data_IF_484105910982
#
_entry.id   IF_484105910982
#
_cell.length_a   1.000
_cell.length_b   1.000
_cell.length_c   1.000
_cell.angle_alpha   90.00
_cell.angle_beta   90.00
_cell.angle_gamma   90.00
#
_symmetry.space_group_name_H-M   'P 1'
#
loop_
_entity.id
_entity.type
_entity.pdbx_description
1 polymer ?
#
# COMPACT_ATOMS: atom_id res chain seq x y z
N UNK A 1 0.63 35.12 27.85
CA UNK A 1 -0.19 35.08 26.35
C UNK A 1 -0.81 34.20 26.15
N UNK A 2 -2.14 33.39 26.16
CA UNK A 2 -2.55 32.48 25.66
C UNK A 2 -2.94 32.13 24.51
N UNK A 3 -2.06 31.00 24.00
CA UNK A 3 -1.91 30.49 22.74
C UNK A 3 -3.74 30.18 22.63
N UNK A 4 -3.49 31.08 20.79
CA UNK A 4 -4.62 30.30 20.53
C UNK A 4 -5.08 29.30 20.23
N UNK A 5 -6.27 28.43 20.13
CA UNK A 5 -6.96 26.98 20.86
C UNK A 5 -6.57 26.15 18.96
N UNK A 6 -5.46 25.27 19.12
CA UNK A 6 -5.68 24.75 17.86
C UNK A 6 -6.99 24.45 16.90
N UNK A 7 -7.17 24.99 15.55
CA UNK A 7 -7.86 25.18 14.75
C UNK A 7 -7.97 24.31 13.61
N UNK A 8 -8.87 23.57 12.72
CA UNK A 8 -9.03 22.93 11.93
C UNK A 8 -9.72 23.34 10.43
N UNK A 9 -8.89 23.51 9.22
CA UNK A 9 -9.51 24.51 8.11
C UNK A 9 -9.37 23.25 7.14
N UNK A 10 -10.22 23.36 6.00
CA UNK A 10 -9.62 22.58 4.68
C UNK A 10 -8.15 23.02 4.16
N UNK A 11 -7.97 21.84 3.75
CA UNK A 11 -6.16 21.69 3.38
C UNK A 11 -6.22 22.51 1.64
N UNK A 12 -5.30 22.98 1.21
CA UNK A 12 -4.95 23.98 0.40
C UNK A 12 -3.72 23.31 -0.53
N UNK A 13 -3.90 24.01 -1.65
CA UNK A 13 -2.28 23.36 -2.37
C UNK A 13 -1.28 24.52 -2.14
N UNK A 14 -1.78 25.10 -1.29
CA UNK A 14 -0.64 26.07 -0.27
C UNK A 14 0.34 25.02 0.66
N UNK A 15 -0.62 24.20 1.02
CA UNK A 15 -0.55 23.59 2.42
C UNK A 15 1.03 22.17 2.51
N UNK A 16 0.69 21.68 0.34
CA UNK A 16 1.87 20.64 0.72
C UNK A 16 3.12 20.78 1.19
N UNK A 17 4.22 21.31 1.08
CA UNK A 17 5.21 21.61 2.02
C UNK A 17 5.02 20.94 3.00
N UNK A 18 4.35 21.83 4.12
CA UNK A 18 4.04 21.63 5.50
C UNK A 18 3.05 19.86 5.91
N UNK A 19 2.46 19.58 4.76
CA UNK A 19 2.07 18.38 5.19
C UNK A 19 3.02 17.23 4.89
N UNK A 20 3.48 17.50 3.82
CA UNK A 20 4.79 16.36 3.34
C UNK A 20 5.64 16.32 4.71
N UNK A 21 5.65 17.28 5.06
CA UNK A 21 6.92 17.77 6.66
C UNK A 21 6.42 17.18 7.54
N UNK A 22 5.03 17.07 7.76
CA UNK A 22 4.27 16.70 9.09
C UNK A 22 4.23 15.16 8.85
N UNK A 23 3.85 14.69 7.16
CA UNK A 23 4.26 12.88 7.20
C UNK A 23 5.18 12.37 7.43
N UNK A 24 6.27 12.92 7.04
CA UNK A 24 7.58 12.80 7.12
C UNK A 24 8.27 12.91 8.90
N UNK A 25 7.61 13.69 9.77
CA UNK A 25 7.96 13.79 10.92
C UNK A 25 7.36 12.23 11.36
N UNK A 26 6.06 12.07 11.21
CA UNK A 26 5.18 10.92 11.60
C UNK A 26 5.74 9.76 11.18
N UNK A 27 6.52 9.38 10.18
CA UNK A 27 7.04 8.55 9.48
C UNK A 27 8.48 8.06 10.23
N UNK A 28 9.19 8.82 10.44
CA UNK A 28 10.74 9.15 11.10
C UNK A 28 10.17 8.69 12.68
N UNK A 29 9.00 8.88 13.27
CA UNK A 29 8.96 8.18 14.59
C UNK A 29 8.23 6.90 14.64
N UNK A 30 7.51 6.26 13.56
CA UNK A 30 6.66 5.10 13.57
C UNK A 30 8.03 4.25 12.71
N UNK A 31 8.47 4.48 11.57
CA UNK A 31 9.22 3.55 10.76
C UNK A 31 10.66 4.18 10.85
N UNK A 32 11.32 4.94 11.14
CA UNK A 32 12.68 5.18 11.46
C UNK A 32 12.89 6.29 10.29
N UNK A 33 12.43 6.17 9.12
CA UNK A 33 12.84 7.25 8.50
C UNK A 33 11.93 7.67 7.44
N UNK A 34 12.26 8.86 6.86
CA UNK A 34 11.31 9.51 5.84
C UNK A 34 10.27 8.68 5.24
N UNK A 35 9.57 8.52 4.39
CA UNK A 35 8.95 8.00 3.15
C UNK A 35 7.93 8.15 2.61
N UNK A 36 7.51 9.50 2.82
CA UNK A 36 6.44 10.48 1.91
C UNK A 36 7.37 11.74 1.05
N UNK A 37 6.97 11.57 -0.05
CA UNK A 37 7.68 12.62 -0.79
C UNK A 37 5.77 13.61 -1.31
N UNK A 38 6.21 14.62 -1.69
CA UNK A 38 5.97 15.76 -2.65
C UNK A 38 4.73 14.97 -3.24
N UNK A 39 5.48 14.12 -4.65
CA UNK A 39 4.59 13.86 -5.62
C UNK A 39 3.82 12.36 -5.27
N UNK A 40 4.00 11.99 -3.91
CA UNK A 40 2.80 10.55 -3.60
C UNK A 40 1.33 11.86 -3.04
N UNK A 41 1.64 12.71 -2.15
CA UNK A 41 0.70 14.08 -1.74
C UNK A 41 0.13 14.29 -2.77
N UNK A 42 0.66 14.97 -4.05
CA UNK A 42 0.65 15.31 -4.95
C UNK A 42 -0.73 14.24 -5.92
N UNK A 43 -0.58 13.31 -5.96
CA UNK A 43 -1.21 12.26 -6.69
C UNK A 43 -2.03 11.82 -5.73
N UNK A 44 -2.40 11.79 -4.37
CA UNK A 44 -3.44 11.46 -3.73
C UNK A 44 -4.79 12.58 -3.80
N UNK A 45 -4.17 13.95 -3.57
CA UNK A 45 -4.79 15.03 -4.53
C UNK A 45 -5.18 15.46 -5.25
N UNK A 46 -5.00 14.84 -7.05
CA UNK A 46 -5.06 13.75 -7.67
C UNK A 46 -5.99 13.41 -8.39
N UNK A 47 -6.33 12.73 -6.83
CA UNK A 47 -7.40 11.77 -7.31
C UNK A 47 -8.66 11.64 -8.12
N UNK A 48 -9.43 10.77 -8.84
CA UNK A 48 -10.53 11.17 -9.53
C UNK A 48 -11.81 11.43 -9.09
N UNK A 49 -11.91 12.47 -8.78
CA UNK A 49 -13.27 12.84 -7.71
C UNK A 49 -13.05 13.39 -6.46
N UNK A 50 -11.62 13.81 -6.09
CA UNK A 50 -11.23 14.22 -4.98
C UNK A 50 -11.25 15.56 -5.02
N UNK A 51 -11.69 16.82 -3.73
CA UNK A 51 -12.15 17.50 -3.68
C UNK A 51 -11.36 18.50 -2.62
N UNK A 52 -10.11 18.56 -3.00
CA UNK A 52 -9.19 19.01 -1.66
C UNK A 52 -9.59 20.17 -0.50
N UNK A 53 -10.49 20.97 -1.18
CA UNK A 53 -11.27 21.85 0.63
C UNK A 53 -12.44 21.13 0.74
N UNK A 54 -13.17 19.84 -0.10
CA UNK A 54 -13.91 19.07 0.84
C UNK A 54 -13.50 17.60 1.69
N UNK A 55 -12.76 17.13 0.95
CA UNK A 55 -11.98 16.01 1.25
C UNK A 55 -10.45 15.91 2.09
N UNK A 56 -10.29 16.77 2.10
CA UNK A 56 -9.06 17.09 3.59
C UNK A 56 -9.03 18.39 4.25
N UNK A 57 -8.41 18.20 5.25
CA UNK A 57 -8.09 19.62 6.27
C UNK A 57 -6.86 19.05 6.66
N UNK A 58 -6.51 20.60 7.28
CA UNK A 58 -5.28 20.24 8.50
C UNK A 58 -5.66 20.83 9.81
N UNK A 59 -4.84 20.62 10.84
CA UNK A 59 -4.90 20.66 12.21
C UNK A 59 -3.75 22.60 12.00
N UNK A 60 -4.26 23.48 12.39
CA UNK A 60 -2.98 24.53 12.84
C UNK A 60 -2.70 24.74 14.43
N UNK A 61 -1.59 24.36 14.43
CA UNK A 61 -1.27 24.54 16.47
C UNK A 61 -0.93 26.45 16.64
N UNK A 62 -0.49 26.47 17.58
CA UNK A 62 -0.46 27.86 18.64
C UNK A 62 0.34 28.53 17.54
N UNK A 63 1.69 28.27 17.15
CA UNK A 63 2.62 28.65 16.34
C UNK A 63 2.94 28.83 14.76
N UNK A 64 1.25 28.85 14.14
CA UNK A 64 1.18 29.03 13.00
C UNK A 64 1.80 27.70 11.97
N UNK A 65 1.87 26.52 12.40
CA UNK A 65 2.32 25.13 12.12
C UNK A 65 1.62 24.57 11.95
N UNK A 66 1.59 23.18 10.96
CA UNK A 66 0.53 22.45 10.63
C UNK A 66 0.87 21.12 11.84
N UNK A 67 0.12 20.82 12.39
CA UNK A 67 0.02 19.69 13.83
C UNK A 67 -1.19 18.83 13.52
N UNK A 68 -1.53 18.17 12.48
CA UNK A 68 -2.70 17.59 11.86
C UNK A 68 -2.92 17.50 10.37
N UNK A 69 -2.99 16.62 9.79
CA UNK A 69 -3.76 16.51 8.50
C UNK A 69 -4.70 15.19 8.56
N UNK A 70 -5.70 15.10 7.49
CA UNK A 70 -6.73 13.89 7.47
C UNK A 70 -7.30 14.56 5.97
N UNK A 71 -7.65 13.11 5.46
CA UNK A 71 -8.26 13.22 4.28
C UNK A 71 -9.27 12.05 4.30
N UNK A 72 -10.03 11.90 3.39
CA UNK A 72 -11.26 10.83 2.85
C UNK A 72 -11.61 11.16 1.16
N UNK A 73 -11.39 10.00 0.80
CA UNK A 73 -11.35 9.30 -0.21
C UNK A 73 -12.20 8.33 -0.77
N UNK A 74 -12.80 7.98 -2.34
CA UNK A 74 -13.63 7.15 -2.38
C UNK A 74 -12.79 6.53 -4.30
N UNK A 75 -11.79 6.16 -3.97
CA UNK A 75 -10.84 5.77 -5.20
C UNK A 75 -11.55 4.59 -5.99
N UNK A 76 -11.98 3.51 -5.50
CA UNK A 76 -12.31 2.35 -5.92
C UNK A 76 -13.67 2.35 -6.29
N UNK A 77 -14.46 3.05 -5.78
CA UNK A 77 -15.93 3.10 -6.29
C UNK A 77 -16.50 1.98 -6.10
N UNK A 78 -16.70 1.13 -4.80
CA UNK A 78 -16.58 -0.30 -4.28
C UNK A 78 -17.56 -0.04 -2.91
N UNK A 79 -17.75 1.20 -2.55
CA UNK A 79 -18.80 1.44 -1.34
C UNK A 79 -17.71 1.04 0.11
N UNK A 80 -16.43 0.74 -0.21
CA UNK A 80 -14.62 0.75 0.76
C UNK A 80 -14.40 2.12 0.37
N UNK A 81 -15.08 2.76 1.19
CA UNK A 81 -14.36 4.27 1.41
C UNK A 81 -12.80 4.40 2.05
N UNK A 82 -11.75 5.10 1.68
CA UNK A 82 -10.72 5.09 2.77
C UNK A 82 -10.55 6.79 3.37
N UNK A 83 -10.21 6.73 4.51
CA UNK A 83 -9.70 7.80 5.38
C UNK A 83 -8.50 7.45 6.05
N UNK A 84 -7.57 8.56 6.14
CA UNK A 84 -6.39 8.42 7.14
C UNK A 84 -6.23 10.19 7.73
N UNK A 85 -5.72 9.82 9.11
CA UNK A 85 -5.02 11.18 10.05
C UNK A 85 -3.54 10.67 10.95
N UNK A 86 -3.10 12.18 10.85
CA UNK A 86 -2.10 12.39 11.15
C UNK A 86 -2.00 12.94 12.17
N UNK A 87 -0.94 12.95 13.11
CA UNK A 87 -1.03 13.90 14.60
C UNK A 87 0.56 13.97 14.52
N UNK A 88 1.47 15.27 14.01
CA UNK A 88 2.43 15.30 14.44
C UNK A 88 2.94 14.62 15.68
N UNK A 89 3.97 14.26 16.41
CA UNK A 89 4.37 13.17 16.77
C UNK A 89 4.63 13.91 18.30
N UNK A 90 4.90 15.47 18.42
CA UNK A 90 5.40 16.57 19.45
C UNK A 90 3.92 17.00 20.07
N UNK A 91 2.86 16.88 19.24
CA UNK A 91 1.31 18.00 19.09
C UNK A 91 0.31 16.57 19.50
N UNK A 92 0.68 15.67 20.36
CA UNK A 92 -0.84 14.54 20.43
C UNK A 92 -1.78 15.35 21.18
N UNK A 93 -2.52 15.44 20.56
CA UNK A 93 -3.59 16.29 21.33
C UNK A 93 -4.95 15.19 20.84
N UNK A 94 -5.56 14.64 22.19
CA UNK A 94 -6.30 13.41 21.58
C UNK A 94 -8.15 14.22 21.29
N UNK A 95 -8.56 15.16 21.98
CA UNK A 95 -9.27 15.86 21.36
C UNK A 95 -9.38 16.58 19.89
N UNK A 96 -8.10 17.08 19.44
CA UNK A 96 -7.86 17.56 18.03
C UNK A 96 -7.83 16.22 16.71
N UNK A 97 -7.42 15.27 17.15
CA UNK A 97 -7.13 13.96 16.51
C UNK A 97 -8.71 13.78 16.36
N UNK A 98 -9.66 13.47 17.35
CA UNK A 98 -11.20 13.31 17.21
C UNK A 98 -11.86 13.86 16.37
N UNK A 99 -11.41 15.57 16.43
CA UNK A 99 -11.93 16.17 15.41
C UNK A 99 -11.74 16.60 13.72
N UNK A 100 -10.60 15.86 13.54
CA UNK A 100 -9.89 15.58 13.00
C UNK A 100 -10.70 14.36 11.87
N UNK A 101 -10.62 13.17 12.88
CA UNK A 101 -11.61 12.00 12.70
C UNK A 101 -13.04 12.04 11.95
N UNK A 102 -13.33 12.58 13.20
CA UNK A 102 -14.72 12.94 12.69
C UNK A 102 -15.40 14.09 11.43
N UNK A 103 -14.58 14.83 10.98
CA UNK A 103 -14.81 15.53 9.29
C UNK A 103 -14.46 14.25 8.22
N UNK A 104 -13.52 13.78 8.70
CA UNK A 104 -12.92 12.40 7.82
C UNK A 104 -14.58 11.44 7.70
N UNK A 105 -14.96 10.87 8.88
CA UNK A 105 -15.87 10.20 9.28
C UNK A 105 -17.57 10.82 8.51
N UNK A 106 -18.03 11.81 8.77
CA UNK A 106 -18.88 12.95 8.02
C UNK A 106 -18.86 13.02 6.31
N UNK A 107 -17.66 13.09 6.17
CA UNK A 107 -17.38 13.63 4.67
C UNK A 107 -17.51 12.35 4.13
N UNK A 108 -16.88 11.14 4.56
CA UNK A 108 -16.63 9.67 3.75
C UNK A 108 -18.51 9.22 3.80
N UNK A 109 -19.70 9.41 4.85
CA UNK A 109 -21.38 9.34 4.62
C UNK A 109 -21.59 9.96 3.77
N UNK A 110 -21.06 11.20 3.88
CA UNK A 110 -21.85 12.40 2.44
C UNK A 110 -21.26 11.65 0.95
N UNK A 111 -20.36 11.62 0.91
CA UNK A 111 -19.73 10.76 -0.18
C UNK A 111 -20.38 9.22 -0.80
N UNK A 112 -20.61 8.52 0.10
CA UNK A 112 -21.69 7.18 0.50
C UNK A 112 -23.04 7.28 -0.16
N UNK A 113 -23.09 8.23 0.42
CA UNK A 113 -24.95 8.99 0.29
C UNK A 113 -25.35 9.45 -1.11
N UNK A 114 -24.43 10.03 -1.61
CA UNK A 114 -23.93 10.78 -3.19
C UNK A 114 -23.79 9.87 -3.93
N UNK A 115 -23.55 8.67 -3.57
CA UNK A 115 -23.43 7.38 -4.76
C UNK A 115 -23.65 6.17 -4.37
N UNK A 116 -25.25 6.18 -3.47
CA UNK A 116 -25.70 5.21 -2.81
C UNK A 116 -25.42 3.90 -2.63
N UNK A 117 -24.53 3.88 -1.96
CA UNK A 117 -23.64 2.56 -1.13
C UNK A 117 -24.72 1.91 -0.44
N UNK A 118 -25.36 1.04 -0.69
CA UNK A 118 -26.00 -0.16 0.79
C UNK A 118 -25.34 -0.40 1.41
N UNK A 119 -23.97 -0.51 2.27
CA UNK A 119 -23.27 -1.12 3.05
C UNK A 119 -21.80 -0.54 2.76
N UNK A 120 -21.96 0.88 2.95
CA UNK A 120 -20.36 1.40 2.59
C UNK A 120 -19.58 1.20 4.26
N UNK A 121 -18.36 0.91 3.78
CA UNK A 121 -17.47 1.25 5.16
C UNK A 121 -16.29 1.95 4.76
N UNK A 122 -15.60 2.42 6.32
CA UNK A 122 -14.74 3.54 6.22
C UNK A 122 -13.48 2.84 6.80
N UNK A 123 -12.16 2.73 5.61
CA UNK A 123 -11.34 2.33 6.76
C UNK A 123 -10.16 3.05 6.97
N UNK A 124 -9.48 2.80 7.63
CA UNK A 124 -8.14 3.60 8.21
C UNK A 124 -6.83 2.83 8.48
N UNK A 125 -5.78 2.88 7.54
CA UNK A 125 -4.37 2.56 8.35
C UNK A 125 -4.19 3.25 9.32
N UNK A 126 -3.25 2.25 9.79
CA UNK A 126 -2.35 2.38 11.71
C UNK A 126 -0.82 1.84 11.44
N UNK A 127 -0.16 2.21 11.29
CA UNK A 127 1.06 1.73 11.46
C UNK A 127 1.16 1.05 12.96
N UNK A 128 1.16 -0.37 13.32
CA UNK A 128 1.38 -1.41 14.47
C UNK A 128 1.92 -0.89 15.27
N UNK A 129 2.99 0.47 15.50
CA UNK A 129 3.34 0.91 16.77
C UNK A 129 2.66 1.91 16.86
N UNK A 130 2.25 3.11 16.25
CA UNK A 130 1.34 3.96 16.56
C UNK A 130 -0.05 3.79 17.72
N UNK A 131 0.42 3.46 18.73
CA UNK A 131 -0.71 3.18 19.83
C UNK A 131 -1.79 4.41 20.34
N UNK A 132 -1.45 5.66 19.80
CA UNK A 132 -2.74 6.04 19.82
C UNK A 132 -3.52 6.98 19.12
N UNK A 133 -3.14 6.44 17.53
CA UNK A 133 -4.18 6.18 16.59
C UNK A 133 -4.84 4.78 16.90
N UNK A 134 -4.39 3.77 17.37
CA UNK A 134 -5.29 2.59 17.45
C UNK A 134 -6.37 2.74 17.89
N UNK A 135 -5.40 3.54 19.87
CA UNK A 135 -6.60 3.61 20.54
C UNK A 135 -7.87 4.35 20.25
N UNK A 136 -7.46 5.34 19.67
CA UNK A 136 -8.44 6.35 18.97
C UNK A 136 -9.43 5.60 17.79
N UNK A 137 -9.05 5.01 17.34
CA UNK A 137 -10.02 4.28 16.38
C UNK A 137 -10.83 3.44 16.89
N UNK A 138 -10.12 2.48 17.89
CA UNK A 138 -10.73 1.61 18.58
C UNK A 138 -12.36 2.11 19.37
N UNK A 139 -11.43 3.36 20.38
CA UNK A 139 -12.80 4.18 20.75
C UNK A 139 -13.94 4.63 19.79
N UNK A 140 -13.55 5.18 18.54
CA UNK A 140 -14.34 5.29 18.26
C UNK A 140 -15.42 3.68 16.88
N UNK A 141 -15.02 3.07 17.61
CA UNK A 141 -15.97 1.63 17.01
C UNK A 141 -15.44 1.09 15.77
N UNK A 142 -14.07 0.97 15.62
CA UNK A 142 -13.20 0.69 14.43
C UNK A 142 -13.06 -1.14 14.74
N UNK A 143 -12.64 -1.09 14.25
CA UNK A 143 -12.17 -3.06 14.33
C UNK A 143 -11.37 -3.25 13.45
N UNK A 144 -10.30 -3.99 13.74
CA UNK A 144 -9.04 -4.74 13.28
C UNK A 144 -10.29 -5.41 12.20
N UNK A 145 -9.46 -5.33 10.44
CA UNK A 145 -10.42 -5.59 9.63
C UNK A 145 -8.89 -6.78 9.28
N UNK A 146 -7.45 -6.18 8.97
CA UNK A 146 -6.53 -6.74 8.12
C UNK A 146 -5.30 -6.40 8.93
N UNK A 147 -4.23 -6.93 8.64
CA UNK A 147 -2.76 -6.88 9.43
C UNK A 147 -2.20 -7.44 7.86
N UNK A 148 -1.43 -6.27 7.03
CA UNK A 148 -0.31 -6.25 6.42
C UNK A 148 1.17 -5.98 7.17
N UNK A 149 1.90 -7.28 6.43
CA UNK A 149 3.23 -6.70 6.82
C UNK A 149 4.07 -6.29 6.08
N UNK A 150 5.02 -5.58 6.00
CA UNK A 150 5.84 -4.87 5.42
C UNK A 150 7.15 -5.71 5.42
N UNK A 151 7.65 -6.05 4.51
CA UNK A 151 8.83 -7.41 4.63
C UNK A 151 9.99 -6.96 3.83
N UNK A 152 11.39 -6.86 4.39
CA UNK A 152 12.59 -6.33 3.78
C UNK A 152 13.48 -7.68 3.53
N UNK A 153 14.51 -7.33 1.92
CA UNK A 153 15.65 -7.88 2.21
C UNK A 153 16.75 -7.50 1.68
N UNK A 154 17.76 -7.42 2.82
CA UNK A 154 18.95 -7.03 2.54
C UNK A 154 19.58 -7.97 1.58
N UNK A 155 20.14 -7.44 0.44
CA UNK A 155 20.76 -8.29 -0.66
C UNK A 155 22.35 -8.06 -0.19
N UNK A 156 22.66 -7.13 0.39
CA UNK A 156 24.32 -6.65 0.05
C UNK A 156 24.98 -7.89 0.53
N UNK A 157 24.70 -8.87 0.96
CA UNK A 157 25.39 -10.43 1.57
C UNK A 157 25.03 -11.62 0.54
N UNK A 158 24.56 -11.19 -1.03
CA UNK A 158 24.26 -11.70 -2.07
C UNK A 158 22.93 -12.57 -2.12
N UNK A 159 22.51 -12.94 -2.84
CA UNK A 159 21.22 -13.84 -3.14
C UNK A 159 20.99 -15.14 -2.78
N UNK A 160 19.93 -15.06 -1.99
CA UNK A 160 19.66 -16.62 -1.21
C UNK A 160 18.83 -17.69 -2.35
N UNK A 161 19.85 -18.61 -3.34
CA UNK A 161 19.69 -19.87 -4.36
C UNK A 161 18.43 -20.65 -3.70
N UNK A 162 17.33 -20.58 -4.53
CA UNK A 162 16.39 -21.12 -4.53
C UNK A 162 15.96 -21.41 -5.87
N UNK A 163 16.14 -22.95 -6.27
CA UNK A 163 16.24 -23.48 -7.50
C UNK A 163 14.69 -23.45 -8.03
N UNK A 164 14.18 -23.63 -9.48
CA UNK A 164 13.19 -24.00 -9.61
C UNK A 164 12.86 -24.80 -9.88
N UNK A 165 11.66 -25.51 -9.96
CA UNK A 165 10.91 -26.85 -9.19
C UNK A 165 11.36 -27.91 -10.69
N UNK A 166 11.54 -28.75 -10.69
CA UNK A 166 11.57 -29.79 -12.06
C UNK A 166 10.39 -29.32 -13.13
N UNK A 167 10.75 -29.18 -14.63
CA UNK A 167 9.90 -28.58 -15.47
C UNK A 167 9.56 -27.57 -15.57
N UNK A 168 9.66 -26.94 -14.54
CA UNK A 168 9.56 -25.26 -14.85
C UNK A 168 10.95 -24.13 -15.35
N UNK A 169 10.38 -23.11 -16.33
CA UNK A 169 11.49 -22.41 -16.96
C UNK A 169 10.77 -20.95 -16.16
N UNK A 170 11.77 -20.10 -15.53
CA UNK A 170 11.43 -19.21 -15.70
C UNK A 170 12.01 -17.75 -16.30
N UNK A 171 11.71 -17.04 -16.89
CA UNK A 171 11.91 -15.73 -17.93
C UNK A 171 11.56 -14.79 -17.42
N UNK A 172 12.42 -13.20 -18.13
CA UNK A 172 11.75 -12.21 -17.55
C UNK A 172 10.80 -11.89 -18.83
N UNK A 173 9.57 -10.78 -19.09
CA UNK A 173 8.55 -10.83 -19.44
C UNK A 173 9.06 -10.10 -20.36
N UNK A 174 8.18 -10.25 -22.01
CA UNK A 174 8.48 -9.97 -23.02
C UNK A 174 7.59 -8.95 -23.60
N UNK A 175 7.72 -7.96 -23.59
CA UNK A 175 6.80 -6.50 -23.88
C UNK A 175 6.43 -6.77 -25.35
N UNK A 176 5.08 -6.66 -25.58
CA UNK A 176 4.25 -7.14 -26.94
C UNK A 176 3.99 -8.61 -26.96
N UNK A 177 4.26 -9.49 -26.47
CA UNK A 177 3.93 -10.80 -26.25
C UNK A 177 3.44 -11.83 -24.88
N UNK A 178 4.07 -11.17 -23.87
CA UNK A 178 3.35 -11.92 -22.18
C UNK A 178 2.17 -11.15 -21.94
N UNK A 179 1.86 -10.11 -22.25
CA UNK A 179 0.62 -8.87 -21.47
C UNK A 179 -0.41 -10.00 -20.81
N UNK A 180 -1.09 -10.84 -21.87
CA UNK A 180 -2.51 -11.45 -21.44
C UNK A 180 -2.52 -12.34 -20.67
N UNK A 181 -1.30 -12.97 -20.85
CA UNK A 181 -0.58 -14.09 -19.89
C UNK A 181 0.02 -13.44 -18.43
N UNK A 182 0.47 -12.28 -18.41
CA UNK A 182 0.96 -12.16 -16.95
C UNK A 182 0.00 -11.68 -16.34
N UNK A 183 -0.82 -10.85 -17.31
CA UNK A 183 -2.84 -10.38 -16.67
C UNK A 183 -3.28 -11.60 -16.13
N UNK A 184 -3.40 -12.49 -16.50
CA UNK A 184 -4.46 -13.85 -16.60
C UNK A 184 -3.95 -14.29 -15.45
N UNK A 185 -2.74 -14.70 -15.39
CA UNK A 185 -1.70 -15.67 -14.39
C UNK A 185 -1.82 -14.79 -13.23
N UNK A 186 -1.97 -13.39 -13.20
CA UNK A 186 -1.97 -12.69 -12.01
C UNK A 186 -3.55 -12.60 -11.16
N UNK A 187 -4.69 -12.44 -12.44
CA UNK A 187 -5.64 -12.51 -11.93
C UNK A 187 -6.26 -13.84 -11.60
N UNK A 188 -5.96 -14.94 -12.02
CA UNK A 188 -6.14 -16.21 -11.33
C UNK A 188 -5.34 -16.81 -9.82
N UNK A 189 -4.25 -16.34 -9.80
CA UNK A 189 -4.03 -16.61 -8.82
C UNK A 189 -3.96 -15.59 -7.73
N UNK A 190 -4.76 -14.41 -7.68
CA UNK A 190 -4.96 -13.74 -6.42
C UNK A 190 -6.84 -13.78 -6.53
N UNK A 191 -7.33 -14.38 -7.10
CA UNK A 191 -8.65 -14.54 -7.08
C UNK A 191 -9.23 -14.51 -5.78
N UNK A 192 -8.72 -15.46 -5.15
CA UNK A 192 -9.35 -15.93 -3.92
C UNK A 192 -8.72 -14.53 -2.51
N UNK A 193 -7.98 -13.22 -2.95
CA UNK A 193 -7.33 -12.22 -2.30
C UNK A 193 -8.49 -11.33 -1.99
N UNK A 194 -7.67 -10.74 -0.70
CA UNK A 194 -9.20 -9.91 -0.14
C UNK A 194 -9.18 -8.59 -0.98
N UNK A 195 -10.35 -8.08 -1.47
CA UNK A 195 -10.62 -6.63 -2.55
C UNK A 195 -9.94 -7.29 -3.70
N UNK A 196 -10.11 -8.54 -4.50
CA UNK A 196 -9.40 -8.94 -5.73
C UNK A 196 -10.73 -8.07 -6.46
N UNK A 197 -10.43 -6.68 -7.07
CA UNK A 197 -11.58 -6.34 -8.49
C UNK A 197 -11.28 -6.94 -9.86
N UNK A 198 -11.72 -7.41 -10.74
CA UNK A 198 -11.19 -7.99 -11.88
C UNK A 198 -10.69 -6.40 -12.70
N UNK A 199 -9.65 -6.04 -12.89
CA UNK A 199 -9.15 -5.05 -13.74
C UNK A 199 -9.58 -5.18 -15.18
N UNK A 200 -10.11 -4.50 -15.96
CA UNK A 200 -10.07 -4.87 -16.94
C UNK A 200 -8.26 -4.81 -17.88
N UNK A 201 -8.02 -5.81 -18.68
CA UNK A 201 -6.84 -5.97 -19.34
C UNK A 201 -6.15 -4.65 -19.98
N UNK A 202 -7.12 -3.59 -20.66
CA UNK A 202 -6.49 -2.28 -20.81
C UNK A 202 -6.15 -1.56 -19.64
N UNK A 203 -7.25 -1.61 -18.84
CA UNK A 203 -6.84 -0.50 -17.64
C UNK A 203 -5.48 -1.30 -16.87
N UNK A 204 -5.12 -2.42 -16.94
CA UNK A 204 -4.05 -2.63 -15.94
C UNK A 204 -2.55 -2.71 -16.81
N UNK A 205 -2.66 -2.86 -17.90
CA UNK A 205 -1.94 -2.75 -19.10
C UNK A 205 -1.37 -1.05 -18.78
N UNK A 206 -2.19 -0.21 -18.97
CA UNK A 206 -1.57 1.18 -19.19
C UNK A 206 -1.02 1.36 -17.79
N UNK A 207 -1.82 0.99 -16.97
CA UNK A 207 -1.32 1.77 -15.34
C UNK A 207 0.05 1.01 -14.82
N UNK A 208 0.09 -0.23 -15.08
CA UNK A 208 1.63 -1.02 -15.06
C UNK A 208 2.73 -0.60 -15.89
N UNK A 209 2.39 -1.04 -17.28
CA UNK A 209 3.68 -0.78 -18.16
C UNK A 209 3.87 1.20 -18.21
N UNK A 210 3.16 1.90 -18.26
CA UNK A 210 2.84 3.08 -17.79
C UNK A 210 3.70 3.66 -16.79
N UNK A 211 4.24 2.66 -15.83
CA UNK A 211 4.55 3.55 -14.59
C UNK A 211 6.45 3.53 -15.02
N UNK A 212 6.68 4.67 -14.37
CA UNK A 212 7.77 5.53 -14.50
C UNK A 212 9.37 4.28 -14.49
N UNK A 213 8.73 3.49 -13.22
CA UNK A 213 9.91 3.16 -13.10
C UNK A 213 9.71 1.51 -13.69
N UNK A 214 8.40 1.05 -15.00
CA UNK A 214 9.05 0.39 -15.56
C UNK A 214 9.69 -0.20 -16.01
N UNK A 215 10.23 -1.73 -15.32
CA UNK A 215 11.48 -2.88 -16.18
C UNK A 215 11.14 -3.76 -16.49
N UNK A 216 10.83 -4.41 -17.90
CA UNK A 216 10.56 -5.43 -18.06
C UNK A 216 11.26 -6.85 -17.69
N UNK A 217 12.30 -6.84 -17.34
CA UNK A 217 13.85 -7.58 -17.23
C UNK A 217 13.77 -8.03 -15.71
N UNK A 218 12.18 -6.86 -14.43
CA UNK A 218 12.53 -6.89 -12.93
C UNK A 218 11.07 -8.11 -12.90
N UNK A 219 10.19 -8.02 -14.38
CA UNK A 219 9.06 -9.19 -14.23
C UNK A 219 9.34 -10.81 -14.83
N UNK A 220 8.49 -11.20 -14.38
CA UNK A 220 9.04 -12.85 -14.38
C UNK A 220 7.32 -13.66 -14.84
N UNK A 221 7.76 -14.40 -15.59
CA UNK A 221 7.19 -15.48 -15.68
C UNK A 221 7.65 -16.68 -15.69
N UNK A 222 6.81 -17.60 -14.64
CA UNK A 222 7.04 -18.92 -14.47
C UNK A 222 6.65 -20.03 -15.35
N UNK A 223 6.61 -21.15 -16.33
CA UNK A 223 6.07 -21.41 -17.49
C UNK A 223 6.92 -22.79 -16.91
N UNK A 224 5.44 -23.92 -17.23
CA UNK A 224 5.64 -25.35 -17.03
C UNK A 224 5.27 -26.11 -18.37
N UNK A 225 6.42 -25.97 -19.60
CA UNK A 225 6.13 -26.22 -20.92
C UNK A 225 5.41 -25.06 -21.62
N UNK A 226 3.51 -25.12 -22.07
CA UNK A 226 3.45 -24.20 -22.70
C UNK A 226 2.68 -23.29 -21.56
N UNK A 227 2.36 -23.70 -20.43
CA UNK A 227 1.33 -22.90 -19.84
C UNK A 227 2.29 -22.06 -18.65
N UNK A 228 1.62 -21.07 -18.48
CA UNK A 228 2.29 -19.98 -17.40
C UNK A 228 1.77 -20.42 -15.65
N UNK A 229 2.54 -21.07 -15.09
CA UNK A 229 2.49 -21.41 -13.89
C UNK A 229 2.93 -20.34 -12.89
N UNK A 230 3.29 -19.24 -13.10
CA UNK A 230 3.23 -18.51 -12.05
C UNK A 230 3.78 -16.78 -12.62
N UNK A 231 3.28 -15.93 -11.99
CA UNK A 231 4.08 -14.50 -12.48
C UNK A 231 4.19 -13.65 -11.40
N UNK A 232 5.64 -12.48 -11.71
CA UNK A 232 6.03 -11.65 -10.64
C UNK A 232 6.25 -10.24 -11.40
N UNK A 233 5.53 -9.53 -10.35
CA UNK A 233 5.86 -7.81 -10.74
C UNK A 233 6.64 -6.94 -9.91
N UNK A 234 7.69 -6.72 -10.48
CA UNK A 234 8.54 -5.81 -9.35
C UNK A 234 9.25 -4.56 -10.30
N UNK A 235 9.34 -3.57 -9.35
CA UNK A 235 9.61 -2.07 -9.57
C UNK A 235 11.12 -2.11 -8.74
N UNK A 236 11.92 -1.06 -9.50
CA UNK A 236 13.54 -0.62 -8.71
C UNK A 236 12.98 1.10 -9.04
N UNK A 237 12.93 1.14 -7.94
CA UNK A 237 12.81 3.09 -7.61
C UNK A 237 14.16 3.52 -7.01
N UNK A 238 15.03 4.35 -7.10
CA UNK A 238 16.56 4.60 -7.03
C UNK A 238 17.12 3.64 -6.50
N UNK A 239 17.24 3.04 -4.61
CA UNK A 239 18.31 2.05 -4.44
C UNK A 239 17.05 0.89 -4.24
N UNK A 240 15.94 1.39 -4.33
CA UNK A 240 14.76 0.01 -3.55
C UNK A 240 14.56 -0.41 -4.88
N UNK A 241 14.41 -1.96 -4.32
CA UNK A 241 13.38 -2.64 -5.03
C UNK A 241 11.63 -2.93 -4.69
N UNK A 242 10.52 -3.36 -5.28
CA UNK A 242 9.90 -3.07 -4.57
C UNK A 242 9.43 -4.21 -5.45
N UNK A 243 8.73 -5.23 -4.78
CA UNK A 243 7.94 -6.61 -5.24
C UNK A 243 6.34 -5.95 -5.32
N UNK A 244 5.73 -5.90 -6.25
CA UNK A 244 3.96 -5.29 -6.37
C UNK A 244 3.20 -6.69 -6.23
N UNK A 245 3.99 -7.78 -6.76
CA UNK A 245 2.79 -8.94 -6.66
C UNK A 245 3.57 -10.42 -7.10
N UNK A 246 3.16 -11.14 -6.61
CA UNK A 246 3.93 -12.52 -6.68
C UNK A 246 2.59 -13.32 -6.95
N UNK A 247 2.23 -14.13 -7.60
CA UNK A 247 1.49 -15.01 -8.01
C UNK A 247 1.63 -15.98 -8.48
N UNK A 248 1.28 -17.47 -7.77
CA UNK A 248 1.47 -18.64 -7.98
C UNK A 248 0.09 -19.59 -8.50
N UNK A 249 -0.11 -19.54 -9.58
CA UNK A 249 -1.57 -21.03 -9.72
C UNK A 249 -1.82 -21.34 -8.62
N UNK A 250 -3.16 -22.12 -8.56
CA UNK A 250 -3.28 -23.27 -7.64
C UNK A 250 -2.80 -24.69 -8.13
N UNK A 251 -2.51 -24.81 -9.67
CA UNK A 251 -1.99 -26.56 -9.42
C UNK A 251 -0.59 -26.61 -9.44
N UNK A 252 -0.11 -25.31 -9.25
CA UNK A 252 1.66 -25.59 -9.02
C UNK A 252 2.25 -24.71 -7.27
N UNK A 253 0.63 -24.62 -6.78
CA UNK A 253 1.21 -24.23 -5.24
C UNK A 253 1.87 -25.35 -4.50
N UNK A 254 2.87 -24.71 -3.24
CA UNK A 254 3.25 -25.20 -2.61
C UNK A 254 4.62 -26.50 -2.92
N UNK A 255 5.23 -26.05 -4.08
CA UNK A 255 6.28 -26.53 -5.13
C UNK A 255 7.51 -25.94 -4.87
N UNK A 256 7.79 -24.57 -3.66
CA UNK A 256 8.81 -24.04 -4.49
C UNK A 256 8.72 -22.78 -5.15
N UNK A 257 7.57 -22.68 -5.75
CA UNK A 257 7.65 -21.83 -7.32
C UNK A 257 7.85 -19.72 -6.82
N UNK A 258 7.30 -19.88 -5.78
CA UNK A 258 6.91 -18.57 -5.67
C UNK A 258 8.14 -18.21 -5.12
N UNK A 259 9.19 -18.92 -4.65
CA UNK A 259 10.66 -18.68 -3.49
C UNK A 259 11.59 -18.87 -4.97
N UNK A 260 11.60 -19.37 -5.83
CA UNK A 260 12.00 -19.34 -7.08
C UNK A 260 12.20 -18.21 -7.73
N UNK A 261 10.78 -17.68 -8.16
CA UNK A 261 10.73 -16.41 -8.76
C UNK A 261 11.32 -15.45 -7.98
N UNK A 262 11.09 -15.14 -6.48
CA UNK A 262 11.86 -14.07 -5.82
C UNK A 262 13.37 -14.50 -5.56
N UNK A 263 14.01 -15.63 -5.95
CA UNK A 263 15.34 -15.81 -6.16
C UNK A 263 16.02 -14.96 -7.34
N UNK A 264 14.79 -14.92 -8.53
CA UNK A 264 15.19 -14.25 -9.92
C UNK A 264 14.99 -12.80 -9.68
N UNK A 265 14.29 -12.66 -9.09
CA UNK A 265 13.91 -11.11 -9.40
C UNK A 265 14.81 -10.33 -8.32
N UNK A 266 15.23 -11.03 -7.35
CA UNK A 266 16.54 -10.73 -6.40
C UNK A 266 17.80 -10.35 -6.86
N UNK A 267 18.18 -11.54 -7.61
CA UNK A 267 19.50 -11.51 -8.93
C UNK A 267 18.93 -10.76 -9.62
N UNK A 268 17.84 -10.36 -10.27
CA UNK A 268 18.06 -9.24 -10.94
C UNK A 268 17.77 -7.74 -10.60
N UNK A 269 17.48 -7.45 -9.37
CA UNK A 269 17.56 -6.09 -8.50
C UNK A 269 18.61 -5.72 -8.20
N UNK A 270 20.08 -7.05 -7.63
CA UNK A 270 21.02 -6.63 -7.46
C UNK A 270 21.81 -6.54 -8.00
N UNK A 271 21.85 -7.12 -9.57
CA UNK A 271 22.37 -6.70 -10.65
C UNK A 271 22.60 -5.05 -11.75
N UNK A 272 21.30 -4.86 -10.63
CA UNK A 272 21.18 -3.15 -11.12
C UNK A 272 21.45 -2.33 -9.61
N UNK A 273 22.24 -2.40 -8.71
CA UNK A 273 22.56 -2.10 -8.07
C UNK A 273 21.26 -1.73 -6.99
N UNK A 274 20.35 -2.66 -6.98
CA UNK A 274 19.28 -2.19 -5.69
C UNK A 274 19.17 -3.34 -5.08
N UNK A 275 19.79 -3.02 -4.20
CA UNK A 275 19.96 -3.99 -2.61
C UNK A 275 19.05 -4.26 -1.65
N UNK A 276 18.57 -3.28 -1.66
CA UNK A 276 17.19 -3.22 -0.56
C UNK A 276 15.80 -3.48 -1.17
N UNK A 277 14.98 -4.87 -0.93
CA UNK A 277 14.09 -5.23 -1.63
C UNK A 277 12.77 -5.56 -0.74
N UNK A 278 12.13 -4.82 -1.09
CA UNK A 278 10.46 -4.79 0.16
C UNK A 278 9.25 -5.19 -0.50
N UNK A 279 8.19 -5.52 0.55
CA UNK A 279 7.16 -5.76 -0.37
C UNK A 279 5.88 -5.66 0.81
N UNK A 280 4.96 -5.93 0.51
CA UNK A 280 3.75 -5.68 0.97
C UNK A 280 3.02 -7.38 1.06
N UNK A 281 2.44 -7.74 2.10
CA UNK A 281 1.90 -9.17 2.59
C UNK A 281 1.18 -8.94 3.63
N UNK A 282 -0.59 -10.02 2.84
CA UNK A 282 -1.39 -10.03 3.79
C UNK A 282 -1.20 -11.29 4.64
N UNK A 283 -1.16 -10.85 6.02
CA UNK A 283 -0.75 -11.63 7.13
C UNK A 283 -1.89 -12.78 7.18
N UNK A 284 -3.06 -12.68 6.86
CA UNK A 284 -4.03 -13.29 6.88
C UNK A 284 -4.79 -14.70 5.86
N UNK A 285 -3.24 -14.49 4.61
CA UNK A 285 -3.89 -14.75 3.36
C UNK A 285 -3.19 -16.30 3.76
N UNK A 286 -4.84 -17.27 2.91
CA UNK A 286 -4.57 -18.63 2.94
C UNK A 286 -3.57 -19.62 2.85
N UNK A 287 -2.84 -18.84 1.84
CA UNK A 287 -1.19 -19.71 1.41
C UNK A 287 -0.12 -19.85 2.01
N UNK A 288 -0.03 -19.29 3.46
CA UNK A 288 0.22 -18.86 4.20
C UNK A 288 2.44 -18.00 3.93
N UNK A 289 2.18 -17.25 3.14
CA UNK A 289 2.66 -16.53 1.69
C UNK A 289 4.45 -16.01 2.70
N UNK A 290 4.18 -15.75 4.23
CA UNK A 290 5.56 -15.48 5.25
C UNK A 290 6.58 -16.56 5.13
N UNK A 291 5.97 -17.61 5.12
CA UNK A 291 7.30 -18.79 5.15
C UNK A 291 8.15 -18.80 3.77
N UNK A 292 7.27 -18.63 2.39
CA UNK A 292 7.95 -18.17 1.40
C UNK A 292 9.09 -17.22 1.19
N UNK A 293 8.60 -16.00 1.69
CA UNK A 293 9.00 -14.10 1.82
C UNK A 293 10.74 -14.92 2.89
N UNK A 294 10.44 -15.32 3.84
CA UNK A 294 11.43 -15.41 4.85
C UNK A 294 12.53 -17.10 4.62
N UNK A 295 12.08 -17.69 3.42
CA UNK A 295 13.26 -18.50 2.91
C UNK A 295 13.60 -17.68 2.09
N UNK A 296 13.08 -17.01 1.47
CA UNK A 296 13.75 -15.91 0.12
C UNK A 296 15.07 -14.60 0.81
N UNK A 297 14.96 -14.71 2.35
CA UNK A 297 15.67 -13.86 3.27
C UNK A 297 14.96 -12.53 3.55
N UNK A 298 13.76 -12.56 3.59
CA UNK A 298 13.09 -11.32 3.73
C UNK A 298 13.02 -11.54 5.45
N UNK A 299 12.28 -10.26 5.95
CA UNK A 299 11.57 -10.20 7.50
C UNK A 299 11.06 -9.10 7.79
N UNK A 300 10.12 -9.09 8.52
CA UNK A 300 8.80 -8.19 8.65
C UNK A 300 9.58 -6.90 9.09
N UNK A 301 9.75 -5.80 8.44
CA UNK A 301 10.08 -4.42 9.36
C UNK A 301 9.34 -4.10 10.24
N UNK A 302 8.02 -3.72 9.22
CA UNK A 302 7.11 -3.35 10.52
C UNK A 302 5.50 -3.87 10.00
N UNK A 303 4.13 -3.41 10.81
CA UNK A 303 3.21 -3.80 10.04
C UNK A 303 2.13 -2.62 10.17
N UNK A 304 1.21 -2.99 8.85
CA UNK A 304 0.30 -1.79 8.31
C UNK A 304 -1.13 -2.88 9.38
N UNK A 305 -1.71 -2.20 10.12
CA UNK A 305 -3.15 -2.56 10.65
C UNK A 305 -4.24 -1.87 9.78
N UNK A 306 -5.36 -2.53 8.79
CA UNK A 306 -6.52 -1.67 8.61
C UNK A 306 -7.71 -2.31 9.84
N UNK A 307 -7.75 -0.90 10.22
CA UNK A 307 -9.40 -0.17 10.85
C UNK A 307 -10.05 -0.39 9.83
N UNK A 308 -11.79 -1.06 10.05
CA UNK A 308 -12.74 -0.76 9.57
C UNK A 308 -14.05 -0.18 10.10
N UNK A 309 -14.84 0.35 9.47
CA UNK A 309 -16.22 0.87 10.17
C UNK A 309 -17.01 0.72 9.47
N UNK A 310 -18.38 0.51 9.80
CA UNK A 310 -19.39 0.50 8.57
C UNK A 310 -19.97 1.81 9.36
N UNK A 311 -20.06 2.42 7.52
CA UNK A 311 -20.53 4.22 7.96
C UNK A 311 -22.34 3.94 7.88
N UNK A 312 -22.71 2.96 8.09
CA UNK A 312 -24.64 3.08 8.21
C UNK A 312 -24.95 3.65 9.16
N UNK A 313 -25.78 4.94 8.82
CA UNK A 313 -26.32 5.88 10.54
C UNK A 313 -27.61 5.03 10.34
#
# INVERSE_FOLDING_TARGET
>A
MSAAPSHIRPATRGDLPEVVDLLNACDIAEIGEPDTTADDVESDWAMEGFELAHDAWVAVGDDEGLVGYSYTGDQFRTGELEADLWMHPEHQEPDLATRLLSRAERRSRELAAERSYEAPMLDIFCIGVNRAKRELLLRHGYVLSRTVYRMTADLSDGVTALPAPEGIAIRPFRVGVDEHVMHDTMSEAFEDHFRQSEEPFDAWKARLLGHADFDPDLWFLAWDRDEAAGALIAYGHGDLGWVKGLGVRRPWRRRGLGGAMLASTFAALAARGRLLVELGVDAEGETQPLRTYERAGMHVTFTYELYAKPLAG
#
